data_IF_619939011580
#
_entry.id   IF_619939011580
#
_cell.length_a   1.000
_cell.length_b   1.000
_cell.length_c   1.000
_cell.angle_alpha   90.00
_cell.angle_beta   90.00
_cell.angle_gamma   90.00
#
_symmetry.space_group_name_H-M   'P 1'
#
loop_
_entity.id
_entity.type
_entity.pdbx_description
1 polymer ?
#
# COMPACT_ATOMS: atom_id res chain seq x y z
N UNK A 1 6.80 43.83 7.77
CA UNK A 1 5.53 44.48 8.18
C UNK A 1 4.66 44.11 8.06
N UNK A 2 3.88 44.75 6.69
CA UNK A 2 2.85 44.56 6.14
C UNK A 2 2.54 43.01 5.50
N UNK A 3 3.69 42.52 4.80
CA UNK A 3 2.99 40.92 4.06
C UNK A 3 3.24 39.84 5.33
N UNK A 4 3.81 40.35 6.61
CA UNK A 4 4.15 39.72 7.86
C UNK A 4 2.85 39.18 8.14
N UNK A 5 2.47 40.54 8.62
CA UNK A 5 0.74 40.89 9.25
C UNK A 5 -0.01 40.16 8.35
N UNK A 6 -0.12 40.22 7.07
CA UNK A 6 -1.31 39.36 6.52
C UNK A 6 -0.95 37.81 6.19
N UNK A 7 0.14 37.48 6.19
CA UNK A 7 0.61 36.27 6.59
C UNK A 7 0.24 35.44 7.80
N UNK A 8 0.33 36.41 8.72
CA UNK A 8 -0.30 35.77 10.21
C UNK A 8 -1.57 36.14 10.14
N UNK A 9 -2.83 37.04 9.82
CA UNK A 9 -3.70 37.05 9.58
C UNK A 9 -4.69 35.87 8.67
N UNK A 10 -3.08 35.53 7.53
CA UNK A 10 -4.37 33.84 6.43
C UNK A 10 -4.10 33.23 7.81
N UNK A 11 -2.72 32.89 8.30
CA UNK A 11 -2.63 31.47 8.68
C UNK A 11 -3.71 31.44 10.58
N UNK A 12 -4.34 32.64 10.83
CA UNK A 12 -4.83 32.88 12.09
C UNK A 12 -6.69 32.45 11.40
N UNK A 13 -6.89 32.62 10.25
CA UNK A 13 -7.97 32.33 9.90
C UNK A 13 -7.82 30.74 9.57
N UNK A 14 -7.46 30.52 8.70
CA UNK A 14 -7.08 28.55 8.53
C UNK A 14 -7.06 28.21 10.08
N UNK A 15 -6.33 28.46 10.91
CA UNK A 15 -5.92 28.22 12.54
C UNK A 15 -7.55 28.22 12.84
N UNK A 16 -8.89 28.85 13.21
CA UNK A 16 -9.81 29.57 13.61
C UNK A 16 -10.52 28.58 12.63
N UNK A 17 -10.77 28.32 11.25
CA UNK A 17 -11.79 27.44 10.47
C UNK A 17 -11.20 25.99 10.97
N UNK A 18 -10.09 25.66 10.95
CA UNK A 18 -9.46 24.53 11.31
C UNK A 18 -10.46 23.85 12.84
N UNK A 19 -10.16 24.94 13.60
CA UNK A 19 -11.01 24.27 15.02
C UNK A 19 -11.80 24.35 15.73
N UNK A 20 -13.11 24.76 14.60
CA UNK A 20 -14.46 25.05 14.23
C UNK A 20 -14.62 23.96 13.49
N UNK A 21 -13.83 23.11 12.97
CA UNK A 21 -14.46 21.82 11.62
C UNK A 21 -14.12 20.95 12.63
N UNK A 22 -12.89 21.06 13.53
CA UNK A 22 -12.49 19.93 14.14
C UNK A 22 -13.64 19.68 15.62
N UNK A 23 -14.39 21.42 16.51
CA UNK A 23 -15.38 20.92 17.17
C UNK A 23 -17.19 20.16 16.50
N UNK A 24 -16.88 20.29 15.79
CA UNK A 24 -18.35 20.31 15.34
C UNK A 24 -18.06 18.39 14.94
N UNK A 25 -16.88 18.20 14.48
CA UNK A 25 -16.62 16.49 14.16
C UNK A 25 -16.90 15.99 15.72
N UNK A 26 -16.34 16.70 16.62
CA UNK A 26 -16.14 16.05 17.76
C UNK A 26 -18.04 16.05 18.21
N UNK A 27 -18.52 16.85 18.09
CA UNK A 27 -19.52 16.87 18.50
C UNK A 27 -20.86 15.96 17.69
N UNK A 28 -20.27 15.88 16.44
CA UNK A 28 -21.05 14.57 15.23
C UNK A 28 -20.48 13.44 15.61
N UNK A 29 -19.22 13.56 16.15
CA UNK A 29 -18.61 11.92 16.96
C UNK A 29 -19.45 11.03 17.67
N UNK A 30 -20.05 12.41 19.12
CA UNK A 30 -20.78 12.51 20.55
C UNK A 30 -22.12 12.06 19.89
N UNK A 31 -22.83 12.16 18.71
CA UNK A 31 -24.04 11.75 18.30
C UNK A 31 -24.20 10.68 17.57
N UNK A 32 -23.41 10.39 16.85
CA UNK A 32 -23.00 8.94 16.51
C UNK A 32 -23.09 7.69 17.35
N UNK A 33 -22.09 8.07 18.31
CA UNK A 33 -21.72 6.66 19.01
C UNK A 33 -23.07 6.75 20.28
N UNK A 34 -23.85 7.17 20.18
CA UNK A 34 -25.24 7.27 20.73
C UNK A 34 -26.61 6.34 19.77
N UNK A 35 -25.95 6.10 18.93
CA UNK A 35 -27.10 5.29 18.30
C UNK A 35 -27.36 3.86 18.22
N UNK A 36 -28.09 3.10 18.39
CA UNK A 36 -27.84 1.70 18.91
C UNK A 36 -27.42 0.98 17.58
N UNK A 37 -27.50 1.33 16.33
CA UNK A 37 -27.05 0.76 15.26
C UNK A 37 -25.85 0.46 15.45
N UNK A 38 -24.98 1.82 15.98
CA UNK A 38 -23.24 1.80 16.25
C UNK A 38 -22.79 1.05 17.03
N UNK A 39 -23.37 1.09 18.33
CA UNK A 39 -22.81 0.56 19.62
C UNK A 39 -23.33 -0.98 20.05
N UNK A 40 -24.77 -1.31 18.73
CA UNK A 40 -24.55 -2.79 19.08
C UNK A 40 -24.03 -3.69 18.59
N UNK A 41 -23.36 -3.28 17.58
CA UNK A 41 -22.42 -4.00 16.53
C UNK A 41 -20.86 -3.20 16.55
N UNK A 42 -20.07 -4.57 17.01
CA UNK A 42 -18.32 -4.05 17.47
C UNK A 42 -17.67 -3.85 17.02
N UNK A 43 -17.95 -4.10 15.11
CA UNK A 43 -17.36 -4.16 14.25
C UNK A 43 -17.70 -2.84 13.42
N UNK A 44 -19.09 -2.13 13.88
CA UNK A 44 -19.64 -0.98 13.08
C UNK A 44 -18.99 0.17 14.23
N UNK A 45 -18.66 -0.18 15.36
CA UNK A 45 -18.01 0.97 16.30
C UNK A 45 -16.80 1.03 16.49
N UNK A 46 -16.23 -0.05 16.20
CA UNK A 46 -14.71 -0.11 15.71
C UNK A 46 -14.65 0.60 14.10
N UNK A 47 -15.10 0.93 13.21
CA UNK A 47 -14.91 1.37 12.11
C UNK A 47 -15.83 2.87 12.48
N UNK A 48 -16.28 3.42 13.00
CA UNK A 48 -16.52 4.55 13.48
C UNK A 48 -15.34 5.39 13.97
N UNK A 49 -14.96 4.60 15.32
CA UNK A 49 -13.90 5.16 15.43
C UNK A 49 -12.84 5.17 15.14
N UNK A 50 -12.18 4.41 14.38
CA UNK A 50 -11.42 4.13 13.42
C UNK A 50 -10.98 5.21 12.48
N UNK A 51 -12.47 5.61 11.61
CA UNK A 51 -12.43 6.24 10.65
C UNK A 51 -12.20 8.12 11.20
N UNK A 52 -13.16 8.44 12.41
CA UNK A 52 -12.93 9.36 13.25
C UNK A 52 -12.04 10.04 13.50
N UNK A 53 -11.00 8.73 13.84
CA UNK A 53 -9.86 9.04 14.51
C UNK A 53 -8.52 9.42 13.39
N UNK A 54 -9.15 8.69 11.93
CA UNK A 54 -8.16 8.86 10.78
C UNK A 54 -8.37 10.24 9.94
N UNK A 55 -9.78 10.71 10.36
CA UNK A 55 -9.79 12.35 9.83
C UNK A 55 -9.77 13.41 10.77
N UNK A 56 -9.85 12.89 12.03
CA UNK A 56 -9.00 14.38 13.14
C UNK A 56 -7.62 14.36 12.83
N UNK A 57 -7.00 13.00 12.59
CA UNK A 57 -5.82 13.63 12.65
C UNK A 57 -4.77 13.67 11.32
N UNK A 58 -5.86 13.46 9.97
CA UNK A 58 -5.53 13.84 8.85
C UNK A 58 -6.01 15.98 8.80
N UNK A 59 -6.66 15.82 9.75
CA UNK A 59 -7.55 17.50 9.90
C UNK A 59 -5.85 18.00 10.66
N UNK A 60 -5.69 17.87 11.55
CA UNK A 60 -4.23 18.23 12.39
C UNK A 60 -3.39 17.72 11.56
N UNK A 61 -3.27 17.62 10.75
CA UNK A 61 -1.72 17.31 9.51
C UNK A 61 -1.95 18.42 9.35
N UNK A 62 -3.09 19.09 7.89
CA UNK A 62 -3.50 19.62 7.20
C UNK A 62 -3.60 21.06 7.69
N UNK A 63 -3.88 21.04 9.29
CA UNK A 63 -4.13 22.50 9.90
C UNK A 63 -2.04 22.75 9.80
N UNK A 64 -0.93 21.82 10.57
CA UNK A 64 0.35 21.83 10.82
C UNK A 64 0.70 22.31 9.37
N UNK A 65 0.62 21.45 8.52
CA UNK A 65 0.86 22.10 6.71
C UNK A 65 0.91 23.42 6.25
N UNK A 66 -0.49 23.47 6.22
CA UNK A 66 -1.15 25.21 6.22
C UNK A 66 -0.33 26.31 6.52
N UNK A 67 -0.24 25.67 8.23
CA UNK A 67 0.24 26.80 8.79
C UNK A 67 1.61 27.19 8.58
N UNK A 68 2.55 26.47 8.48
CA UNK A 68 3.81 26.26 8.42
C UNK A 68 3.70 26.77 6.30
N UNK A 69 3.24 26.43 5.75
CA UNK A 69 3.14 26.55 4.56
C UNK A 69 3.17 27.92 4.12
N UNK A 70 2.48 28.71 5.27
CA UNK A 70 2.34 30.41 5.05
C UNK A 70 3.37 31.12 5.28
N UNK A 71 4.44 30.04 5.71
CA UNK A 71 6.15 31.35 6.46
C UNK A 71 7.24 30.84 5.37
N UNK A 72 7.32 29.21 4.89
CA UNK A 72 8.16 29.17 4.02
C UNK A 72 7.97 27.68 3.18
N UNK A 73 8.67 27.38 2.41
CA UNK A 73 8.49 26.06 1.52
C UNK A 73 8.73 25.07 2.04
N UNK A 74 7.78 24.13 2.31
CA UNK A 74 7.84 22.85 3.31
C UNK A 74 7.01 21.88 2.45
N UNK A 75 7.57 20.62 2.99
CA UNK A 75 6.87 19.55 2.57
C UNK A 75 6.35 19.02 3.59
N UNK A 76 4.86 18.31 3.36
CA UNK A 76 4.35 17.69 4.47
C UNK A 76 4.63 16.49 5.10
N UNK A 77 5.83 15.47 4.73
CA UNK A 77 7.09 15.09 5.33
C UNK A 77 7.66 15.75 6.02
N UNK A 78 8.00 16.69 6.26
CA UNK A 78 8.96 17.22 6.77
C UNK A 78 8.66 18.27 8.25
N UNK A 79 7.17 18.32 8.17
CA UNK A 79 6.21 19.51 9.15
C UNK A 79 4.97 18.70 9.69
N UNK A 80 4.50 17.54 9.17
CA UNK A 80 3.33 16.86 10.02
C UNK A 80 3.97 15.28 10.30
N UNK A 81 3.04 15.90 11.80
CA UNK A 81 4.22 14.54 13.00
C UNK A 81 3.63 13.18 12.14
N UNK A 82 4.33 12.00 12.12
CA UNK A 82 4.25 10.77 12.18
C UNK A 82 3.50 10.55 10.68
N UNK A 83 4.03 11.50 9.52
CA UNK A 83 3.33 11.34 7.93
C UNK A 83 4.27 10.36 6.93
N UNK A 84 5.63 10.33 7.49
CA UNK A 84 6.27 9.35 6.85
C UNK A 84 6.49 8.47 7.37
N UNK A 85 5.75 7.94 8.79
CA UNK A 85 5.94 6.76 9.16
C UNK A 85 4.61 6.14 8.49
N UNK A 86 3.85 7.14 8.31
CA UNK A 86 1.74 6.62 7.54
C UNK A 86 2.11 6.23 6.55
N UNK A 87 2.61 6.78 5.58
CA UNK A 87 3.51 6.59 3.98
C UNK A 87 4.07 5.31 4.22
N UNK A 88 4.93 4.91 4.48
CA UNK A 88 5.85 3.61 4.83
C UNK A 88 5.21 2.78 5.29
N UNK A 89 4.19 3.10 6.20
CA UNK A 89 3.07 1.71 6.71
C UNK A 89 2.41 1.22 5.58
N UNK A 90 1.59 2.10 4.41
CA UNK A 90 1.05 1.66 3.92
C UNK A 90 1.90 1.59 2.47
N UNK A 91 2.94 1.67 2.46
CA UNK A 91 3.55 0.87 1.00
C UNK A 91 4.17 -0.04 1.76
N UNK A 92 4.46 -0.20 3.01
CA UNK A 92 4.80 -2.14 3.06
C UNK A 92 3.50 -2.96 3.27
N UNK A 93 2.34 -2.16 3.51
CA UNK A 93 1.01 -3.15 3.51
C UNK A 93 0.51 -2.93 1.75
N UNK A 94 0.73 -2.41 0.97
CA UNK A 94 0.81 -2.67 -0.53
C UNK A 94 1.77 -3.76 -1.13
N UNK A 95 2.88 -3.86 -0.55
CA UNK A 95 3.70 -4.80 -1.40
C UNK A 95 3.02 -5.75 -0.27
N UNK A 96 3.09 -6.04 0.91
CA UNK A 96 2.34 -7.10 1.43
C UNK A 96 0.86 -7.52 0.75
N UNK A 97 0.04 -7.12 0.80
CA UNK A 97 -1.12 -7.58 -0.16
C UNK A 97 -0.88 -7.82 -1.64
N UNK A 98 0.23 -7.56 -2.17
CA UNK A 98 0.73 -7.86 -3.29
C UNK A 98 1.09 -9.42 -3.78
N UNK A 99 1.91 -9.43 -2.32
CA UNK A 99 2.73 -11.06 -1.69
C UNK A 99 1.83 -12.07 -1.82
N UNK A 100 0.66 -11.69 -0.83
CA UNK A 100 -0.56 -12.17 -0.42
C UNK A 100 -1.37 -12.73 -1.77
N UNK A 101 -1.78 -11.82 -2.90
CA UNK A 101 -1.98 -12.13 -3.56
C UNK A 101 -1.69 -12.61 -4.66
N UNK A 102 -0.18 -12.70 -5.25
CA UNK A 102 0.59 -13.66 -5.82
C UNK A 102 0.15 -15.13 -5.29
N UNK A 103 0.66 -15.50 -3.72
CA UNK A 103 0.52 -16.55 -3.22
C UNK A 103 -1.29 -17.24 -3.23
N UNK A 104 -1.85 -16.72 -3.40
CA UNK A 104 -3.18 -17.09 -3.53
C UNK A 104 -3.99 -17.28 -4.97
N UNK A 105 -2.99 -16.43 -5.76
CA UNK A 105 -3.04 -17.09 -7.79
C UNK A 105 -2.49 -17.96 -7.82
N UNK A 106 -1.14 -18.56 -7.40
CA UNK A 106 -0.40 -19.40 -7.59
C UNK A 106 -1.44 -20.77 -6.47
N UNK A 107 -2.31 -20.70 -5.71
CA UNK A 107 -2.65 -21.78 -5.49
C UNK A 107 -4.21 -21.99 -5.92
N UNK A 108 -4.60 -20.88 -6.53
CA UNK A 108 -6.37 -21.13 -7.14
C UNK A 108 -5.61 -21.97 -8.58
N UNK A 109 -5.06 -21.66 -9.01
CA UNK A 109 -3.78 -22.40 -10.36
C UNK A 109 -3.57 -23.40 -10.28
N UNK A 110 -3.04 -23.75 -8.85
CA UNK A 110 -2.94 -25.35 -8.48
C UNK A 110 -4.35 -25.98 -8.08
N UNK A 111 -5.19 -25.00 -7.94
CA UNK A 111 -7.00 -25.96 -6.96
C UNK A 111 -7.51 -26.30 -8.56
N UNK A 112 -7.30 -25.43 -9.51
CA UNK A 112 -8.11 -25.51 -11.04
C UNK A 112 -7.58 -27.20 -11.45
N UNK A 113 -6.52 -27.73 -11.36
CA UNK A 113 -5.85 -29.20 -11.84
C UNK A 113 -5.89 -29.74 -10.25
N UNK A 114 -6.55 -29.84 -9.38
CA UNK A 114 -6.25 -30.64 -7.79
C UNK A 114 -7.63 -31.18 -8.41
N UNK A 115 -7.47 -32.31 -7.58
CA UNK A 115 -9.00 -33.63 -7.39
C UNK A 115 -9.26 -32.98 -6.16
N UNK A 116 -10.76 -33.52 -6.01
CA UNK A 116 -11.62 -33.10 -4.57
C UNK A 116 -11.26 -33.37 -3.83
N UNK A 117 -10.21 -34.52 -3.60
CA UNK A 117 -9.68 -34.56 -2.26
C UNK A 117 -8.33 -34.19 -1.70
N UNK A 118 -8.27 -32.94 -2.97
CA UNK A 118 -6.45 -32.40 -2.66
C UNK A 118 -7.02 -31.05 -2.47
N UNK A 119 -8.31 -30.24 -2.45
CA UNK A 119 -8.48 -29.51 -2.56
C UNK A 119 -9.02 -28.83 -1.26
N UNK A 120 -9.18 -29.43 -0.22
CA UNK A 120 -9.53 -28.99 1.24
C UNK A 120 -7.64 -28.68 1.79
N UNK A 121 -6.49 -29.23 1.05
CA UNK A 121 -5.28 -29.37 1.49
C UNK A 121 -4.76 -27.75 1.00
N UNK A 122 -5.81 -27.66 -0.27
CA UNK A 122 -5.13 -25.86 -0.54
C UNK A 122 -5.87 -24.86 -0.24
N UNK A 123 -6.86 -25.03 0.44
CA UNK A 123 -7.79 -23.78 1.66
C UNK A 123 -7.16 -23.90 2.55
N UNK A 124 -6.69 -25.24 3.46
CA UNK A 124 -5.90 -25.26 4.56
C UNK A 124 -4.67 -23.68 4.59
N UNK A 125 -3.79 -24.33 3.27
CA UNK A 125 -2.75 -23.37 2.72
C UNK A 125 -3.35 -21.73 2.77
N UNK A 126 -4.56 -21.63 2.26
CA UNK A 126 -4.98 -20.95 1.88
C UNK A 126 -5.39 -19.37 3.27
N UNK A 127 -6.06 -20.41 4.06
CA UNK A 127 -6.25 -19.72 5.11
C UNK A 127 -4.99 -19.46 6.29
N UNK A 128 -3.59 -20.31 6.26
CA UNK A 128 -2.72 -19.88 6.39
C UNK A 128 -1.97 -18.79 5.79
N UNK A 129 -2.07 -18.41 4.73
CA UNK A 129 -1.41 -17.32 4.23
C UNK A 129 -1.87 -15.79 4.81
N UNK A 130 -3.39 -16.02 4.87
CA UNK A 130 -4.50 -14.99 5.66
C UNK A 130 -3.92 -14.97 6.88
N UNK A 131 -3.59 -16.03 7.39
CA UNK A 131 -2.87 -16.15 8.94
C UNK A 131 -1.77 -15.32 8.94
N UNK A 132 -0.87 -15.90 8.24
CA UNK A 132 0.47 -14.75 7.62
C UNK A 132 0.42 -13.55 7.68
N UNK A 133 -0.81 -13.31 6.71
CA UNK A 133 -0.61 -11.30 6.44
C UNK A 133 -1.56 -11.11 7.75
N UNK A 134 -1.92 -11.25 8.25
CA UNK A 134 -2.52 -10.53 9.76
C UNK A 134 -1.85 -10.68 10.70
N UNK A 135 -0.92 -11.17 10.89
CA UNK A 135 0.30 -11.12 11.66
C UNK A 135 1.45 -10.22 11.41
N UNK A 136 1.57 -9.64 9.95
CA UNK A 136 2.59 -8.56 9.61
C UNK A 136 2.46 -7.56 10.43
N UNK A 137 3.53 -6.71 10.51
CA UNK A 137 3.12 -4.88 11.27
C UNK A 137 2.25 -4.49 10.24
N UNK A 138 2.39 -4.28 8.94
CA UNK A 138 1.74 -3.41 8.15
C UNK A 138 0.22 -3.89 8.07
N UNK A 139 -0.34 -4.66 8.19
CA UNK A 139 -1.70 -5.28 8.42
C UNK A 139 -2.28 -4.47 9.56
N UNK A 140 -1.84 -3.90 10.20
CA UNK A 140 -2.41 -2.92 11.26
C UNK A 140 -2.68 -1.58 10.31
N UNK A 141 -2.07 -1.10 9.64
CA UNK A 141 -2.93 -0.12 8.40
C UNK A 141 -4.39 -0.02 7.74
N UNK A 142 -4.51 -1.59 7.69
CA UNK A 142 -5.76 -1.83 7.52
C UNK A 142 -6.77 -1.13 7.79
N UNK A 143 -8.15 -0.82 7.11
CA UNK A 143 -9.26 -0.33 7.51
C UNK A 143 -10.11 -1.43 8.59
N UNK A 144 -10.74 -1.17 9.34
CA UNK A 144 -11.96 -2.01 10.12
C UNK A 144 -12.42 -2.88 9.54
N UNK A 145 -13.29 -2.36 8.68
CA UNK A 145 -13.84 -3.02 7.58
C UNK A 145 -13.13 -4.24 6.96
N UNK A 146 -12.00 -3.91 6.47
CA UNK A 146 -11.54 -4.85 5.30
C UNK A 146 -10.60 -6.11 6.65
N UNK A 147 -10.57 -5.75 7.44
CA UNK A 147 -9.92 -6.77 8.82
C UNK A 147 -11.21 -7.25 9.09
N UNK A 148 -12.28 -7.46 9.07
CA UNK A 148 -13.54 -7.91 9.28
C UNK A 148 -13.65 -8.82 8.04
N UNK A 149 -13.63 -8.55 6.92
CA UNK A 149 -13.94 -9.49 5.63
C UNK A 149 -12.87 -10.61 5.41
N UNK A 150 -11.00 -10.15 6.40
CA UNK A 150 -9.93 -10.92 6.37
C UNK A 150 -10.69 -12.15 7.28
N UNK A 151 -11.09 -11.84 8.41
CA UNK A 151 -11.45 -12.81 9.48
C UNK A 151 -12.56 -13.80 9.07
N UNK A 152 -13.77 -13.10 8.20
CA UNK A 152 -14.56 -13.86 7.82
C UNK A 152 -14.29 -14.88 6.43
N UNK A 153 -13.43 -14.47 5.87
CA UNK A 153 -12.47 -15.09 4.37
C UNK A 153 -11.92 -16.51 5.43
N UNK A 154 -11.37 -16.30 6.18
CA UNK A 154 -10.38 -17.06 6.72
C UNK A 154 -11.23 -18.18 7.88
N UNK A 155 -12.29 -17.83 8.21
CA UNK A 155 -13.40 -18.47 8.38
C UNK A 155 -14.28 -19.38 7.90
N UNK A 156 -14.23 -19.29 6.48
CA UNK A 156 -14.61 -19.89 5.46
C UNK A 156 -13.84 -20.72 4.73
N UNK A 157 -12.37 -20.30 4.84
CA UNK A 157 -11.42 -21.04 4.15
C UNK A 157 -10.87 -22.39 5.46
N UNK A 158 -11.11 -21.95 6.50
CA UNK A 158 -11.08 -22.73 7.85
C UNK A 158 -11.87 -23.99 7.39
N UNK A 159 -13.30 -24.10 7.68
CA UNK A 159 -14.30 -24.55 7.02
C UNK A 159 -14.00 -25.29 5.90
N UNK A 160 -14.02 -24.56 4.54
CA UNK A 160 -13.64 -25.84 3.49
C UNK A 160 -12.44 -26.58 3.52
N UNK A 161 -11.27 -26.33 4.75
CA UNK A 161 -10.21 -27.12 4.50
C UNK A 161 -10.49 -27.98 5.68
N UNK A 162 -11.71 -28.15 6.04
CA UNK A 162 -12.37 -29.41 7.05
C UNK A 162 -12.76 -30.34 6.58
N UNK A 163 -13.47 -30.16 5.07
CA UNK A 163 -14.05 -30.67 4.22
C UNK A 163 -13.60 -32.40 3.79
N UNK A 164 -13.71 -33.66 4.14
CA UNK A 164 -13.46 -34.27 3.15
C UNK A 164 -12.64 -34.24 1.64
N UNK A 165 -13.69 -33.70 1.37
CA UNK A 165 -13.91 -33.26 -0.48
C UNK A 165 -14.27 -31.72 -0.41
N UNK A 166 -13.74 -30.74 -2.03
CA UNK A 166 -14.40 -29.94 -1.94
C UNK A 166 -14.70 -30.05 -3.62
N UNK A 167 -15.63 -29.77 -4.43
CA UNK A 167 -16.17 -29.48 -5.69
C UNK A 167 -14.99 -28.38 -5.98
N UNK A 168 -14.82 -28.17 -7.76
CA UNK A 168 -14.02 -27.19 -8.16
C UNK A 168 -14.11 -25.44 -8.22
N UNK A 169 -15.19 -25.58 -8.06
CA UNK A 169 -15.84 -23.74 -8.21
C UNK A 169 -15.51 -23.36 -6.28
N UNK A 170 -15.57 -24.15 -5.18
CA UNK A 170 -15.82 -23.99 -4.29
C UNK A 170 -14.56 -22.91 -3.54
N UNK A 171 -13.15 -23.29 -4.17
CA UNK A 171 -12.38 -22.68 -3.30
C UNK A 171 -11.96 -21.47 -4.31
N UNK A 172 -12.24 -21.49 -5.47
CA UNK A 172 -12.43 -19.80 -6.51
C UNK A 172 -13.34 -18.88 -5.96
N UNK A 173 -14.76 -19.76 -5.21
CA UNK A 173 -15.47 -18.62 -4.88
C UNK A 173 -15.46 -17.85 -3.38
N UNK A 174 -14.35 -18.94 -2.83
CA UNK A 174 -13.91 -18.16 -1.48
C UNK A 174 -13.01 -17.33 -1.72
N UNK A 175 -12.02 -17.37 -2.22
CA UNK A 175 -10.78 -16.64 -2.69
C UNK A 175 -10.85 -15.68 -3.28
N UNK A 176 -12.04 -15.51 -4.84
CA UNK A 176 -11.74 -14.16 -5.50
C UNK A 176 -12.33 -12.59 -5.28
N UNK A 177 -13.79 -13.23 -4.12
CA UNK A 177 -14.39 -12.34 -4.17
C UNK A 177 -13.25 -11.34 -2.61
N UNK A 178 -12.70 -12.57 -2.23
CA UNK A 178 -11.53 -11.39 -1.42
C UNK A 178 -10.71 -10.74 -1.97
N UNK A 179 -9.89 -11.59 -3.49
CA UNK A 179 -8.90 -10.86 -3.77
C UNK A 179 -9.51 -9.31 -4.34
N UNK A 180 -10.51 -9.77 -4.99
CA UNK A 180 -11.54 -8.22 -5.58
C UNK A 180 -11.17 -7.20 -4.32
N UNK A 181 -11.53 -7.42 -3.45
CA UNK A 181 -11.73 -6.47 -2.00
C UNK A 181 -10.58 -6.13 -1.55
N UNK A 182 -9.67 -6.79 -1.68
CA UNK A 182 -7.82 -6.48 -1.37
C UNK A 182 -7.16 -5.40 -2.36
N UNK A 183 -8.07 -5.84 -3.45
CA UNK A 183 -7.15 -4.79 -4.57
C UNK A 183 -8.25 -3.48 -4.87
N UNK A 184 -9.41 -3.66 -4.35
CA UNK A 184 -10.09 -1.83 -4.24
C UNK A 184 -9.58 -1.17 -3.07
N UNK A 185 -9.26 -2.32 -1.99
CA UNK A 185 -8.84 -1.41 -0.72
C UNK A 185 -7.27 -0.93 -0.84
N UNK A 186 -6.54 -1.28 -1.75
CA UNK A 186 -4.90 -0.98 -1.97
C UNK A 186 -5.01 -0.20 -2.79
N UNK A 187 -6.07 0.30 -3.86
CA UNK A 187 -6.41 1.30 -5.17
C UNK A 187 -6.78 2.37 -4.32
N UNK A 188 -7.40 2.59 -3.16
CA UNK A 188 -8.04 3.51 -2.40
C UNK A 188 -7.01 3.78 -1.61
N UNK A 189 -6.39 3.19 -0.93
CA UNK A 189 -5.53 3.36 -0.25
C UNK A 189 -4.13 4.49 -0.81
N UNK A 190 -3.72 3.66 -1.94
CA UNK A 190 -2.64 4.30 -2.92
C UNK A 190 -3.36 5.58 -3.42
N UNK A 191 -4.27 6.11 -3.92
CA UNK A 191 -4.95 7.48 -4.25
C UNK A 191 -4.70 7.95 -2.80
N UNK A 192 -5.17 7.82 -2.02
CA UNK A 192 -5.52 8.80 -0.97
C UNK A 192 -4.08 8.91 -0.35
N UNK A 193 -3.23 8.38 0.01
CA UNK A 193 -1.50 8.57 0.56
C UNK A 193 -0.26 8.47 -0.25
N UNK A 194 -0.45 7.33 -1.15
CA UNK A 194 0.81 7.25 -2.38
C UNK A 194 1.09 7.70 -3.25
N UNK A 195 0.38 8.93 -3.83
CA UNK A 195 0.17 9.47 -5.37
C UNK A 195 1.66 9.95 -4.96
N UNK A 196 1.56 10.90 -4.09
CA UNK A 196 3.04 11.72 -4.15
C UNK A 196 3.93 10.82 -3.70
N UNK A 197 4.18 10.32 -3.03
CA UNK A 197 5.33 8.70 -2.42
C UNK A 197 5.58 8.35 -4.01
N UNK A 198 4.45 7.85 -4.40
CA UNK A 198 4.91 6.84 -5.82
C UNK A 198 5.35 7.56 -7.30
N UNK A 199 4.94 8.97 -7.07
CA UNK A 199 5.54 10.04 -8.31
C UNK A 199 7.03 10.26 -7.93
N UNK A 200 7.26 10.51 -6.56
CA UNK A 200 8.66 10.60 -6.36
C UNK A 200 10.00 9.49 -6.54
N UNK A 201 9.26 7.98 -5.75
CA UNK A 201 9.86 7.26 -6.38
C UNK A 201 10.14 6.58 -7.72
N UNK A 202 9.32 7.01 -8.78
CA UNK A 202 9.46 6.91 -9.98
C UNK A 202 9.90 7.90 -10.88
N UNK A 203 10.26 9.16 -10.33
CA UNK A 203 11.05 10.46 -10.91
C UNK A 203 12.68 9.70 -10.29
N UNK A 204 12.54 9.33 -9.41
CA UNK A 204 14.05 8.82 -8.47
C UNK A 204 14.82 7.46 -9.14
N UNK A 205 13.62 6.68 -9.46
CA UNK A 205 14.21 5.52 -10.49
C UNK A 205 14.86 5.98 -11.83
N UNK A 206 13.74 6.84 -12.59
CA UNK A 206 14.01 7.48 -13.79
C UNK A 206 15.84 8.28 -13.77
N UNK A 207 15.92 8.61 -12.85
CA UNK A 207 17.58 9.50 -12.70
C UNK A 207 18.52 8.55 -12.32
N UNK A 208 18.19 7.80 -11.47
CA UNK A 208 19.03 6.15 -11.37
C UNK A 208 19.37 5.81 -12.67
N UNK A 209 18.44 5.40 -13.77
CA UNK A 209 18.26 4.76 -14.87
C UNK A 209 18.94 5.50 -15.76
N UNK A 210 19.32 6.86 -16.03
CA UNK A 210 20.18 7.54 -16.54
C UNK A 210 21.26 7.42 -15.79
N UNK A 211 21.77 7.57 -14.92
CA UNK A 211 23.03 6.86 -13.98
C UNK A 211 23.75 5.92 -14.24
N UNK A 212 23.04 4.91 -14.50
CA UNK A 212 23.10 3.48 -14.92
C UNK A 212 23.76 4.03 -16.56
N UNK A 213 22.91 4.55 -17.59
CA UNK A 213 23.51 4.60 -18.50
C UNK A 213 24.52 5.58 -19.12
N UNK A 214 25.17 6.44 -18.19
CA UNK A 214 26.06 7.18 -18.11
C UNK A 214 27.42 6.18 -17.56
N UNK A 215 27.16 5.20 -17.00
CA UNK A 215 27.92 4.06 -16.41
C UNK A 215 28.92 3.23 -17.66
N UNK A 216 27.20 3.17 -17.44
CA UNK A 216 27.50 1.61 -19.37
C UNK A 216 28.28 2.08 -20.45
N UNK A 217 27.99 3.86 -20.93
CA UNK A 217 28.62 4.72 -21.84
C UNK A 217 30.13 4.91 -21.67
N UNK A 218 30.63 5.00 -20.11
CA UNK A 218 32.15 5.14 -19.81
C UNK A 218 32.60 4.25 -19.45
N UNK A 219 31.92 3.18 -19.70
CA UNK A 219 32.89 1.52 -19.58
C UNK A 219 33.17 1.49 -18.06
N UNK A 220 32.49 1.72 -17.57
CA UNK A 220 32.46 1.74 -15.63
C UNK A 220 31.89 0.78 -14.93
N UNK A 221 32.75 -0.13 -14.39
CA UNK A 221 32.26 -1.20 -13.46
C UNK A 221 31.07 -0.65 -13.00
N UNK A 222 30.36 0.80 -12.20
CA UNK A 222 29.83 1.28 -11.45
C UNK A 222 28.24 0.95 -11.97
N UNK A 223 28.06 0.72 -13.29
CA UNK A 223 26.54 0.12 -13.95
C UNK A 223 26.03 -0.73 -12.71
N UNK A 224 26.44 -1.86 -12.59
CA UNK A 224 25.83 -3.08 -11.98
C UNK A 224 25.57 -2.62 -10.51
N UNK A 225 26.65 -1.87 -9.74
CA UNK A 225 25.92 -1.38 -8.66
C UNK A 225 24.75 -0.39 -8.43
N UNK A 226 24.59 0.57 -9.48
CA UNK A 226 23.70 1.58 -9.55
C UNK A 226 22.49 1.49 -9.53
N UNK A 227 22.39 0.01 -11.10
CA UNK A 227 21.34 -0.61 -11.78
C UNK A 227 20.54 -1.60 -10.16
N UNK A 228 21.46 -2.43 -9.36
CA UNK A 228 21.03 -3.03 -8.07
C UNK A 228 20.35 -2.10 -7.35
N UNK A 229 21.18 -1.10 -7.01
CA UNK A 229 20.40 0.54 -6.22
C UNK A 229 18.81 0.63 -6.80
N UNK A 230 19.02 0.82 -7.92
CA UNK A 230 17.56 1.35 -8.54
C UNK A 230 16.49 0.32 -8.62
N UNK A 231 16.54 -0.99 -8.45
CA UNK A 231 15.66 -2.27 -8.67
C UNK A 231 15.57 -1.67 -7.06
N UNK A 232 16.53 -2.02 -6.10
CA UNK A 232 16.09 -1.85 -4.59
C UNK A 232 15.06 -1.02 -4.34
N UNK A 233 15.62 0.23 -4.74
CA UNK A 233 14.57 1.74 -4.21
C UNK A 233 13.26 1.21 -5.39
N UNK A 234 13.26 1.26 -6.48
CA UNK A 234 11.79 0.80 -6.95
C UNK A 234 11.22 -0.19 -6.31
N UNK A 235 11.55 -1.09 -5.87
CA UNK A 235 10.95 -1.75 -4.56
C UNK A 235 9.81 -1.49 -3.77
N UNK A 236 10.09 0.07 -3.34
CA UNK A 236 8.64 0.95 -2.75
C UNK A 236 7.46 1.12 -3.92
N UNK A 237 7.62 0.60 -5.12
CA UNK A 237 6.78 0.65 -5.84
C UNK A 237 5.66 -0.86 -5.79
N UNK A 238 6.43 -1.65 -5.59
CA UNK A 238 6.05 -3.12 -5.40
C UNK A 238 4.23 -3.12 -4.62
N UNK A 239 3.79 -3.74 -5.61
CA UNK A 239 1.89 -3.45 -5.51
C UNK A 239 1.06 -2.77 -6.08
N UNK A 240 2.00 -1.70 -6.85
CA UNK A 240 1.30 -0.45 -7.80
C UNK A 240 1.06 -1.53 -9.06
N UNK A 241 1.66 -2.60 -9.67
CA UNK A 241 1.35 -3.32 -11.02
C UNK A 241 2.27 -4.41 -11.25
N UNK A 242 1.28 -5.53 -11.19
CA UNK A 242 1.10 -6.65 -11.60
C UNK A 242 2.60 -7.04 -11.95
N UNK A 243 2.34 -6.71 -13.74
CA UNK A 243 3.81 -6.72 -14.54
C UNK A 243 4.90 -6.04 -13.92
N UNK A 244 5.11 -5.39 -13.29
CA UNK A 244 5.94 -4.20 -12.30
C UNK A 244 6.92 -5.34 -11.07
N UNK A 245 5.68 -6.03 -10.47
CA UNK A 245 6.04 -6.91 -9.27
C UNK A 245 6.78 -8.18 -9.74
N UNK A 246 6.30 -8.79 -11.05
CA UNK A 246 7.05 -9.48 -11.76
C UNK A 246 8.71 -9.11 -12.11
N UNK A 247 8.80 -8.03 -12.78
CA UNK A 247 9.78 -7.38 -12.52
C UNK A 247 10.90 -7.26 -11.78
N UNK A 248 10.22 -6.66 -10.59
CA UNK A 248 11.80 -6.57 -9.76
C UNK A 248 11.71 -7.73 -8.85
N UNK A 249 10.92 -8.86 -8.79
CA UNK A 249 11.63 -10.47 -8.12
C UNK A 249 12.69 -10.61 -9.00
N UNK A 250 12.24 -10.78 -10.45
CA UNK A 250 14.01 -11.46 -11.11
C UNK A 250 14.74 -10.49 -11.26
N UNK A 251 14.61 -9.02 -11.62
CA UNK A 251 15.64 -7.90 -11.31
C UNK A 251 16.58 -7.70 -10.19
N UNK A 252 15.84 -7.90 -9.26
CA UNK A 252 16.80 -8.56 -7.94
C UNK A 252 17.44 -9.16 -7.67
N UNK A 253 17.36 -10.76 -8.38
CA UNK A 253 17.85 -11.80 -8.25
C UNK A 253 19.01 -12.08 -9.17
N UNK A 254 18.71 -11.37 -10.52
CA UNK A 254 19.72 -10.45 -11.41
C UNK A 254 20.76 -9.64 -11.32
N UNK A 255 19.88 -8.78 -10.90
CA UNK A 255 21.36 -7.70 -10.23
C UNK A 255 22.54 -8.17 -9.00
N UNK A 256 21.57 -8.82 -8.04
CA UNK A 256 22.75 -9.63 -7.58
C UNK A 256 23.22 -10.71 -7.26
N UNK A 257 23.34 -11.22 -8.47
CA UNK A 257 24.17 -12.39 -9.33
C UNK A 257 25.44 -11.78 -9.65
N UNK A 258 25.43 -10.37 -10.14
CA UNK A 258 26.39 -9.87 -10.64
C UNK A 258 26.60 -9.70 -12.06
N UNK A 259 25.87 -8.95 -12.78
CA UNK A 259 25.08 -8.22 -13.81
C UNK A 259 27.22 -8.20 -14.79
N UNK A 260 27.26 -8.91 -15.76
CA UNK A 260 28.20 -8.31 -16.77
C UNK A 260 27.49 -7.11 -17.54
N UNK A 261 28.06 -6.43 -18.69
CA UNK A 261 28.11 -4.96 -19.02
C UNK A 261 26.93 -5.60 -19.94
N UNK A 262 26.38 -6.38 -20.52
CA UNK A 262 25.33 -7.24 -22.09
C UNK A 262 24.31 -7.34 -20.59
N UNK A 263 24.32 -7.99 -19.61
CA UNK A 263 23.06 -7.92 -18.87
C UNK A 263 22.55 -7.16 -18.35
N UNK A 264 23.99 -6.12 -17.87
CA UNK A 264 23.66 -4.73 -17.30
C UNK A 264 22.36 -4.12 -18.40
N UNK A 265 22.82 -4.26 -19.54
CA UNK A 265 22.52 -3.11 -20.51
C UNK A 265 20.74 -3.71 -21.01
N UNK A 266 20.85 -5.05 -20.98
CA UNK A 266 18.99 -5.68 -21.13
C UNK A 266 18.67 -5.69 -19.56
N UNK A 267 18.69 -5.72 -18.60
CA UNK A 267 17.85 -5.67 -17.50
C UNK A 267 17.75 -4.04 -17.11
N UNK A 268 18.23 -2.80 -18.19
CA UNK A 268 18.05 -1.66 -18.35
C UNK A 268 16.75 -1.14 -18.70
N UNK A 269 17.56 -1.65 -20.31
CA UNK A 269 16.05 -1.88 -21.30
C UNK A 269 14.95 -2.22 -20.44
N UNK A 270 14.61 -3.68 -19.79
CA UNK A 270 13.69 -4.47 -19.62
C UNK A 270 13.10 -3.14 -17.78
N UNK A 271 13.80 -2.45 -17.66
CA UNK A 271 13.61 -1.82 -16.27
C UNK A 271 12.87 -0.15 -17.44
N UNK A 272 13.44 0.42 -17.91
CA UNK A 272 12.94 1.46 -18.74
C UNK A 272 11.56 1.49 -19.06
N UNK A 273 11.38 -0.04 -19.46
CA UNK A 273 9.72 -0.39 -20.52
C UNK A 273 8.78 -0.67 -19.25
N UNK A 274 9.11 -1.51 -18.18
CA UNK A 274 8.33 -1.77 -16.92
C UNK A 274 7.74 -0.55 -16.52
N UNK A 275 9.00 0.27 -16.00
CA UNK A 275 9.24 1.91 -15.30
C UNK A 275 7.98 2.86 -16.19
N UNK A 276 8.46 2.97 -17.20
CA UNK A 276 7.47 3.93 -18.19
C UNK A 276 5.87 3.24 -18.44
N UNK A 277 5.49 1.67 -18.28
CA UNK A 277 4.24 0.99 -18.28
C UNK A 277 3.40 1.79 -16.88
N UNK A 278 4.08 2.38 -15.90
CA UNK A 278 2.92 2.19 -14.64
C UNK A 278 2.09 3.07 -14.51
N UNK A 279 1.12 2.86 -14.21
CA UNK A 279 0.11 3.64 -14.35
C UNK A 279 -0.14 5.18 -13.46
N UNK A 280 0.95 6.41 -13.65
CA UNK A 280 0.68 7.81 -12.89
C UNK A 280 -0.61 8.24 -13.53
N UNK A 281 -1.71 8.21 -13.08
CA UNK A 281 -3.09 9.05 -13.21
C UNK A 281 -2.80 10.20 -12.30
#
# INVERSE_FOLDING_TARGET
SSSDERRAQEAEAVLHASAERLARRVQELGVQMRRPEVVSDRWTLMSELAASRADFRNRVGDLVYLTAAAFADVRREDVVPGYAHQVGARVALRGAAADLRRSLQGRMERAAKATDAQRPALARQAEESLAAFVSLSPSLALRTPTKREIVAARGRLREAGAKPELGPDVLPGLVEPFLALLEEAMEEMTRTWLTVHDRAVWAASGVRLEQVDMHLELGSPGAARVLEEAVTAAGALSGRSAPFDVFLRKGRQEASAGLNEAGARDLLARFRERLASLPFS
#
